data_IF_621075694437
#
_entry.id   IF_621075694437
#
_cell.length_a   1.000
_cell.length_b   1.000
_cell.length_c   1.000
_cell.angle_alpha   90.00
_cell.angle_beta   90.00
_cell.angle_gamma   90.00
#
_symmetry.space_group_name_H-M   'P 1'
#
loop_
_entity.id
_entity.type
_entity.pdbx_description
1 polymer ?
#
# COMPACT_ATOMS: atom_id res chain seq x y z
N UNK A 1 5.95 -55.46 -13.45
CA UNK A 1 6.35 -54.47 -12.71
C UNK A 1 5.86 -52.98 -13.69
N UNK A 2 5.11 -52.28 -13.31
CA UNK A 2 4.90 -50.66 -14.13
C UNK A 2 6.51 -50.11 -14.03
N UNK A 3 6.75 -48.68 -14.97
CA UNK A 3 7.63 -48.46 -14.92
C UNK A 3 7.00 -46.82 -15.57
N UNK A 4 7.20 -46.09 -14.74
CA UNK A 4 6.76 -44.87 -14.91
C UNK A 4 7.24 -44.34 -15.87
N UNK A 5 7.52 -44.09 -16.83
CA UNK A 5 8.18 -43.63 -18.12
C UNK A 5 6.60 -44.46 -19.47
N UNK A 6 6.34 -45.63 -19.03
CA UNK A 6 5.19 -46.01 -19.26
C UNK A 6 4.17 -45.35 -19.26
N UNK A 7 3.55 -45.54 -18.03
CA UNK A 7 2.33 -45.22 -17.54
C UNK A 7 2.13 -43.43 -18.19
N UNK A 8 3.11 -42.69 -17.60
CA UNK A 8 3.11 -41.24 -18.17
C UNK A 8 3.07 -40.71 -19.56
N UNK A 9 4.03 -41.67 -20.26
CA UNK A 9 3.55 -41.95 -21.90
C UNK A 9 2.49 -42.15 -22.26
N UNK A 10 1.85 -42.92 -21.95
CA UNK A 10 -0.07 -43.49 -21.85
C UNK A 10 -0.89 -42.43 -21.63
N UNK A 11 -0.50 -41.71 -19.82
CA UNK A 11 -1.58 -40.68 -19.90
C UNK A 11 -1.18 -39.36 -21.28
N UNK A 12 0.00 -39.00 -21.33
CA UNK A 12 0.30 -38.06 -22.23
C UNK A 12 -0.39 -38.22 -23.99
N UNK A 13 -0.44 -39.64 -24.06
CA UNK A 13 -1.22 -39.47 -25.37
C UNK A 13 -2.41 -39.48 -25.21
N UNK A 14 -2.94 -39.99 -24.36
CA UNK A 14 -4.38 -39.82 -24.08
C UNK A 14 -5.39 -37.95 -23.69
N UNK A 15 -4.57 -37.49 -23.00
CA UNK A 15 -4.11 -36.07 -22.90
C UNK A 15 -4.03 -34.99 -24.55
N UNK A 16 -3.44 -35.66 -25.51
CA UNK A 16 -3.58 -34.87 -26.32
C UNK A 16 -4.57 -34.92 -27.43
N UNK A 17 -5.21 -35.97 -27.30
CA UNK A 17 -6.96 -35.84 -28.21
C UNK A 17 -8.01 -35.26 -27.49
N UNK A 18 -7.83 -34.89 -26.45
CA UNK A 18 -8.73 -34.18 -25.60
C UNK A 18 -8.82 -33.78 -24.34
N UNK A 19 -7.33 -32.74 -24.41
CA UNK A 19 -6.77 -32.10 -23.54
C UNK A 19 -7.70 -31.63 -22.41
N UNK A 20 -8.98 -30.46 -23.41
CA UNK A 20 -9.64 -29.49 -23.07
C UNK A 20 -10.61 -30.01 -21.65
N UNK A 21 -11.07 -31.60 -22.33
CA UNK A 21 -12.51 -31.95 -21.55
C UNK A 21 -11.56 -32.59 -20.20
N UNK A 22 -10.27 -33.18 -20.50
CA UNK A 22 -9.56 -33.84 -19.28
C UNK A 22 -9.26 -32.62 -17.73
N UNK A 23 -8.86 -31.54 -18.89
CA UNK A 23 -8.49 -30.24 -17.94
C UNK A 23 -10.22 -29.58 -17.28
N UNK A 24 -11.33 -29.67 -17.91
CA UNK A 24 -12.58 -29.37 -17.39
C UNK A 24 -12.47 -30.49 -16.22
N UNK A 25 -12.95 -31.54 -16.60
CA UNK A 25 -13.12 -32.69 -15.97
C UNK A 25 -12.18 -32.15 -14.37
N UNK A 26 -10.61 -32.40 -14.24
CA UNK A 26 -9.88 -32.62 -12.95
C UNK A 26 -10.18 -31.01 -12.79
N UNK A 27 -10.59 -29.91 -13.43
CA UNK A 27 -11.19 -28.36 -12.49
C UNK A 27 -12.42 -28.88 -11.81
N UNK A 28 -13.44 -29.43 -12.44
CA UNK A 28 -14.56 -29.83 -12.07
C UNK A 28 -14.41 -30.70 -10.16
N UNK A 29 -13.58 -31.16 -10.65
CA UNK A 29 -13.33 -32.15 -9.77
C UNK A 29 -12.26 -31.42 -8.45
N UNK A 30 -11.63 -30.67 -9.03
CA UNK A 30 -10.90 -29.55 -7.85
C UNK A 30 -11.72 -29.31 -6.98
N UNK A 31 -12.91 -28.40 -7.70
CA UNK A 31 -13.61 -27.95 -6.76
C UNK A 31 -14.55 -28.20 -6.45
N UNK A 32 -15.29 -29.12 -6.60
CA UNK A 32 -15.85 -30.46 -6.10
C UNK A 32 -15.51 -30.88 -4.83
N UNK A 33 -13.99 -31.06 -4.84
CA UNK A 33 -13.12 -31.80 -3.73
C UNK A 33 -12.87 -30.43 -3.05
N UNK A 34 -12.23 -29.54 -3.45
CA UNK A 34 -12.08 -28.39 -3.00
C UNK A 34 -12.81 -27.63 -1.53
N UNK A 35 -14.09 -28.39 -1.75
CA UNK A 35 -15.43 -27.60 -0.68
C UNK A 35 -15.41 -29.36 0.35
N UNK A 36 -14.95 -30.68 0.08
CA UNK A 36 -15.00 -32.07 0.32
C UNK A 36 -13.94 -32.75 1.09
N UNK A 37 -12.65 -31.43 1.87
CA UNK A 37 -11.88 -32.09 2.82
C UNK A 37 -12.94 -31.74 4.17
N UNK A 38 -14.00 -31.19 3.64
CA UNK A 38 -14.67 -30.93 4.66
C UNK A 38 -16.33 -31.08 4.72
N UNK A 39 -16.71 -31.66 5.05
CA UNK A 39 -18.19 -32.41 4.91
C UNK A 39 -18.85 -32.95 3.75
N UNK A 40 -19.03 -34.31 3.84
CA UNK A 40 -20.01 -34.96 3.09
C UNK A 40 -20.84 -35.51 3.77
N UNK A 41 -22.39 -35.25 3.59
CA UNK A 41 -23.52 -35.83 4.19
C UNK A 41 -24.19 -36.87 2.68
N UNK A 42 -23.83 -38.28 3.08
CA UNK A 42 -25.33 -38.58 2.89
C UNK A 42 -25.84 -39.19 1.36
N UNK A 43 -25.32 -40.27 0.96
CA UNK A 43 -26.03 -41.26 0.23
C UNK A 43 -25.24 -42.52 -0.03
N UNK A 44 -24.81 -43.24 1.07
CA UNK A 44 -24.82 -44.75 0.47
C UNK A 44 -25.50 -45.38 1.98
N UNK A 45 -26.55 -46.12 1.11
CA UNK A 45 -28.33 -46.81 2.08
C UNK A 45 -27.45 -48.15 1.52
N UNK A 46 -26.34 -48.59 1.68
CA UNK A 46 -26.29 -49.84 1.91
C UNK A 46 -24.76 -50.59 2.35
N UNK A 47 -24.20 -51.27 3.35
CA UNK A 47 -23.18 -51.85 3.29
C UNK A 47 -22.07 -50.53 4.03
N UNK A 48 -22.31 -50.71 5.33
CA UNK A 48 -21.47 -51.06 6.59
C UNK A 48 -22.27 -50.55 7.71
N UNK A 49 -23.05 -51.32 8.45
CA UNK A 49 -23.62 -51.34 9.68
C UNK A 49 -22.33 -51.61 10.24
N UNK A 50 -21.74 -51.02 11.46
CA UNK A 50 -20.89 -51.50 12.37
C UNK A 50 -19.59 -50.75 12.47
N UNK A 51 -19.94 -49.22 12.45
CA UNK A 51 -18.51 -48.47 13.26
C UNK A 51 -18.78 -47.37 12.81
N UNK A 52 -19.34 -46.47 14.02
CA UNK A 52 -19.37 -44.84 14.11
C UNK A 52 -19.31 -44.53 15.54
N UNK A 53 -18.48 -44.57 16.54
CA UNK A 53 -18.15 -44.86 17.66
C UNK A 53 -17.91 -42.78 17.71
N UNK A 54 -18.03 -42.55 16.24
CA UNK A 54 -17.88 -40.97 16.31
C UNK A 54 -18.76 -40.18 15.69
N UNK A 55 -19.23 -39.26 16.66
CA UNK A 55 -20.52 -38.41 15.98
C UNK A 55 -20.23 -37.36 15.55
N UNK A 56 -20.52 -37.23 14.18
CA UNK A 56 -20.31 -36.48 13.10
C UNK A 56 -20.66 -34.99 13.57
N UNK A 57 -21.78 -35.13 14.38
CA UNK A 57 -22.28 -33.64 14.76
C UNK A 57 -21.62 -32.66 15.76
N UNK A 58 -20.55 -33.06 16.36
CA UNK A 58 -19.28 -32.38 17.18
C UNK A 58 -18.95 -32.20 16.23
N UNK A 59 -18.39 -32.84 15.51
CA UNK A 59 -16.93 -32.59 13.74
C UNK A 59 -17.59 -31.38 13.14
N UNK A 60 -19.10 -31.42 12.90
CA UNK A 60 -19.09 -30.54 12.08
C UNK A 60 -19.87 -29.19 12.67
N UNK A 61 -20.26 -28.88 14.01
CA UNK A 61 -20.26 -27.87 14.89
C UNK A 61 -19.10 -27.53 14.83
N UNK A 62 -17.93 -27.90 15.45
CA UNK A 62 -16.60 -27.19 15.46
C UNK A 62 -16.13 -26.90 14.50
N UNK A 63 -16.29 -27.37 12.84
CA UNK A 63 -15.81 -26.55 11.63
C UNK A 63 -16.46 -25.71 11.28
N UNK A 64 -18.28 -25.53 10.98
CA UNK A 64 -18.94 -24.48 11.25
C UNK A 64 -18.47 -23.29 12.48
N UNK A 65 -17.83 -23.54 13.79
CA UNK A 65 -17.45 -22.27 14.60
C UNK A 65 -16.35 -21.96 14.43
N UNK A 66 -15.06 -22.76 13.69
CA UNK A 66 -13.78 -22.33 13.45
C UNK A 66 -14.23 -21.82 12.30
N UNK A 67 -15.02 -22.06 11.24
CA UNK A 67 -14.91 -21.06 10.00
C UNK A 67 -15.18 -19.94 10.47
N UNK A 68 -16.41 -19.81 10.80
CA UNK A 68 -17.26 -18.45 11.70
C UNK A 68 -16.10 -17.57 12.25
N UNK A 69 -15.31 -18.37 12.97
CA UNK A 69 -14.60 -17.45 13.81
C UNK A 69 -13.46 -16.68 12.60
N UNK A 70 -13.05 -17.62 11.95
CA UNK A 70 -11.45 -17.30 10.76
C UNK A 70 -12.45 -15.68 9.83
N UNK A 71 -13.54 -16.04 9.30
CA UNK A 71 -14.27 -15.20 8.61
C UNK A 71 -14.27 -13.57 9.76
N UNK A 72 -14.93 -14.02 10.72
CA UNK A 72 -14.33 -12.82 11.56
C UNK A 72 -13.33 -12.34 12.00
N UNK A 73 -12.14 -12.94 11.88
CA UNK A 73 -10.97 -12.56 12.28
C UNK A 73 -10.17 -12.00 11.10
N UNK A 74 -11.15 -12.42 9.73
CA UNK A 74 -10.56 -11.68 8.74
C UNK A 74 -11.36 -10.37 8.36
N UNK A 75 -12.32 -10.57 8.78
CA UNK A 75 -13.20 -8.97 9.03
C UNK A 75 -12.89 -8.14 9.82
N UNK A 76 -12.24 -8.71 10.85
CA UNK A 76 -11.13 -7.60 12.04
C UNK A 76 -9.77 -6.72 10.84
N UNK A 77 -9.41 -8.15 10.41
CA UNK A 77 -8.08 -7.74 10.14
C UNK A 77 -8.14 -6.58 9.25
N UNK A 78 -9.21 -6.60 8.06
CA UNK A 78 -9.51 -6.13 6.99
C UNK A 78 -10.17 -4.46 7.07
N UNK A 79 -10.83 -4.56 8.40
CA UNK A 79 -11.51 -3.37 9.18
C UNK A 79 -9.84 -2.34 9.64
N UNK A 80 -8.91 -3.31 10.49
CA UNK A 80 -7.79 -2.70 10.99
C UNK A 80 -6.54 -2.45 9.86
N UNK A 81 -7.15 -2.75 8.79
CA UNK A 81 -6.27 -2.39 7.44
C UNK A 81 -6.38 -1.20 6.71
N UNK A 82 -7.68 -0.88 6.96
CA UNK A 82 -8.72 0.20 6.04
C UNK A 82 -7.99 1.37 6.99
N UNK A 83 -8.19 1.06 8.16
CA UNK A 83 -7.62 2.00 9.59
C UNK A 83 -6.31 2.45 9.86
N UNK A 84 -5.23 1.45 9.49
CA UNK A 84 -4.18 1.42 9.37
C UNK A 84 -3.43 2.70 8.11
N UNK A 85 -4.27 2.45 7.07
CA UNK A 85 -4.44 3.57 6.02
C UNK A 85 -5.00 4.67 5.64
N UNK A 86 -5.99 4.77 6.73
CA UNK A 86 -6.38 6.39 6.97
C UNK A 86 -6.19 7.08 7.38
N UNK A 87 -5.66 6.51 9.26
CA UNK A 87 -4.66 7.19 9.69
C UNK A 87 -3.49 7.41 9.23
N UNK A 88 -2.78 6.30 8.90
CA UNK A 88 -1.36 6.61 7.80
C UNK A 88 -1.59 7.36 7.02
N UNK A 89 -1.95 7.95 6.40
CA UNK A 89 -2.42 9.12 5.53
C UNK A 89 -2.36 10.56 6.20
N UNK A 90 -3.42 10.46 7.10
CA UNK A 90 -3.35 11.84 7.86
C UNK A 90 -2.07 12.00 8.81
N UNK A 91 -1.55 11.01 9.17
CA UNK A 91 -0.17 10.95 10.08
C UNK A 91 0.80 11.30 9.25
N UNK A 92 0.82 10.47 8.10
CA UNK A 92 1.80 11.40 6.91
C UNK A 92 1.86 12.84 6.84
N UNK A 93 0.46 13.35 6.02
CA UNK A 93 0.52 15.04 6.21
C UNK A 93 0.84 15.97 7.55
N UNK A 94 0.28 15.42 8.84
CA UNK A 94 0.78 15.91 9.69
C UNK A 94 1.82 15.86 10.07
N UNK A 95 3.20 14.89 9.69
CA UNK A 95 4.33 14.68 9.91
C UNK A 95 4.96 15.77 9.30
N UNK A 96 4.74 15.47 7.80
CA UNK A 96 5.37 16.55 6.88
C UNK A 96 5.14 18.18 7.45
N UNK A 97 3.75 18.61 8.11
CA UNK A 97 4.02 19.86 8.73
C UNK A 97 4.58 20.06 9.55
N UNK A 98 4.65 19.23 10.33
CA UNK A 98 5.82 19.05 11.57
C UNK A 98 7.41 19.36 10.90
N UNK A 99 7.59 18.54 9.79
CA UNK A 99 9.45 18.64 9.53
C UNK A 99 9.22 20.40 8.80
N UNK A 100 8.09 20.53 7.83
CA UNK A 100 8.10 21.96 7.39
C UNK A 100 8.21 23.06 8.55
N UNK A 101 7.44 22.81 9.62
CA UNK A 101 7.35 23.96 10.70
C UNK A 101 9.05 23.79 11.40
N UNK A 102 9.40 22.94 11.75
CA UNK A 102 10.98 22.17 12.21
C UNK A 102 12.03 23.63 11.49
N UNK A 103 11.93 23.30 10.27
CA UNK A 103 13.01 23.86 9.42
C UNK A 103 12.63 25.11 9.11
N UNK A 104 11.30 25.83 9.80
CA UNK A 104 10.68 27.10 9.89
C UNK A 104 11.23 27.76 11.37
N UNK A 105 11.94 26.74 12.26
CA UNK A 105 12.16 26.98 13.73
C UNK A 105 10.97 26.58 15.08
N UNK A 106 9.83 26.10 13.94
CA UNK A 106 8.65 25.81 15.28
C UNK A 106 8.97 24.09 15.37
N UNK A 107 8.85 23.57 16.69
CA UNK A 107 8.81 22.68 17.05
C UNK A 107 7.91 22.02 17.94
N UNK A 108 6.87 21.97 17.32
CA UNK A 108 5.31 21.56 17.97
C UNK A 108 4.86 20.58 17.28
N UNK A 109 4.82 19.68 18.28
CA UNK A 109 4.49 17.64 18.07
C UNK A 109 2.98 18.15 17.76
N UNK A 110 2.06 18.84 18.18
CA UNK A 110 1.15 18.95 18.12
C UNK A 110 0.52 19.16 16.40
N UNK A 111 1.54 19.41 15.54
CA UNK A 111 1.28 19.28 13.68
C UNK A 111 0.81 17.79 13.74
N UNK A 112 1.17 16.53 14.07
CA UNK A 112 0.84 15.41 13.77
C UNK A 112 -0.65 15.34 13.74
N UNK A 113 -1.30 15.48 14.54
CA UNK A 113 -2.61 16.16 14.41
C UNK A 113 -3.73 16.79 13.63
N UNK A 114 -2.64 17.90 12.41
CA UNK A 114 -3.35 18.57 12.24
C UNK A 114 -4.33 18.62 11.21
N UNK A 115 -4.18 17.90 10.33
CA UNK A 115 -5.35 17.09 9.48
C UNK A 115 -6.86 17.09 10.23
N UNK A 116 -6.74 16.50 11.87
CA UNK A 116 -7.78 16.17 12.34
C UNK A 116 -8.67 17.94 12.79
N UNK A 117 -7.89 18.81 13.20
CA UNK A 117 -8.06 19.77 13.80
C UNK A 117 -8.75 20.51 12.90
N UNK A 118 -8.09 20.93 11.26
CA UNK A 118 -8.96 21.61 10.62
C UNK A 118 -10.13 21.32 9.96
N UNK A 119 -10.84 19.77 10.14
CA UNK A 119 -12.05 19.67 9.78
C UNK A 119 -11.88 19.18 8.35
N UNK A 120 -10.63 19.43 7.45
CA UNK A 120 -10.11 19.13 5.99
C UNK A 120 -9.48 17.49 5.78
N UNK A 121 -10.23 16.28 7.18
CA UNK A 121 -9.87 15.32 6.86
C UNK A 121 -9.66 14.13 5.53
N UNK A 122 -11.20 14.83 4.82
CA UNK A 122 -11.83 13.96 4.04
C UNK A 122 -10.93 14.77 2.61
N UNK A 123 -10.77 16.00 2.60
CA UNK A 123 -10.08 16.44 1.44
C UNK A 123 -8.52 15.45 1.28
N UNK A 124 -8.16 15.47 1.97
CA UNK A 124 -6.50 15.02 2.53
C UNK A 124 -6.51 13.61 2.39
N UNK A 125 -7.60 13.02 2.91
CA UNK A 125 -7.69 11.56 2.36
C UNK A 125 -7.57 11.39 0.88
N UNK A 126 -9.39 11.96 0.58
CA UNK A 126 -8.94 11.59 -1.00
C UNK A 126 -8.04 11.52 -1.79
N UNK A 127 -7.63 13.06 -1.34
CA UNK A 127 -6.41 13.22 -2.31
C UNK A 127 -4.83 12.38 -2.00
N UNK A 128 -4.51 12.10 -0.90
CA UNK A 128 -3.45 11.04 -0.62
C UNK A 128 -3.97 9.63 -1.40
N UNK A 129 -5.02 9.53 -1.29
CA UNK A 129 -5.57 7.72 -1.74
C UNK A 129 -5.57 7.80 -3.33
N UNK A 130 -6.29 9.21 -3.89
CA UNK A 130 -5.64 9.29 -5.11
C UNK A 130 -4.44 9.10 -6.30
N UNK A 131 -3.24 10.53 -5.19
CA UNK A 131 -1.89 9.72 -5.54
C UNK A 131 -1.21 8.65 -5.45
N UNK A 132 -1.79 7.86 -4.11
CA UNK A 132 -1.28 6.24 -4.34
C UNK A 132 -2.00 5.71 -5.49
N UNK A 133 -3.32 5.75 -5.96
CA UNK A 133 -3.88 5.10 -6.93
C UNK A 133 -2.86 5.17 -7.99
N UNK A 134 -3.11 6.92 -8.37
CA UNK A 134 -2.21 6.83 -9.47
C UNK A 134 -0.59 6.59 -9.72
N UNK A 135 0.09 6.62 -8.42
CA UNK A 135 1.22 5.89 -8.19
C UNK A 135 1.34 3.68 -8.60
N UNK A 136 0.71 3.76 -8.38
CA UNK A 136 0.37 2.49 -8.14
C UNK A 136 0.12 1.93 -9.44
N UNK A 137 -1.11 2.89 -10.70
CA UNK A 137 -0.87 2.79 -11.78
C UNK A 137 0.24 2.36 -12.82
N UNK A 138 1.09 3.50 -12.49
CA UNK A 138 2.22 3.85 -13.17
C UNK A 138 2.70 2.68 -12.65
N UNK A 139 3.29 2.15 -11.52
CA UNK A 139 4.12 1.45 -10.94
C UNK A 139 3.76 -0.39 -11.72
N UNK A 140 2.37 -0.26 -11.95
CA UNK A 140 1.86 -1.48 -12.29
C UNK A 140 2.13 -1.28 -14.18
N UNK A 141 2.46 -0.12 -14.95
CA UNK A 141 2.30 -0.55 -15.85
C UNK A 141 3.98 -0.69 -16.36
N UNK A 142 5.17 -0.24 -15.68
CA UNK A 142 6.49 0.00 -15.92
C UNK A 142 7.43 0.34 -14.58
N UNK A 143 8.22 -0.08 -14.07
CA UNK A 143 8.68 0.02 -13.31
C UNK A 143 9.51 1.38 -13.16
N UNK A 144 10.03 1.80 -14.05
CA UNK A 144 10.71 3.10 -14.44
C UNK A 144 9.85 3.96 -14.41
N UNK A 145 8.75 4.39 -15.22
CA UNK A 145 7.71 5.50 -15.42
C UNK A 145 7.05 5.63 -13.63
N UNK A 146 7.15 4.11 -13.03
CA UNK A 146 6.42 3.87 -11.43
C UNK A 146 7.39 5.29 -10.46
N UNK A 147 8.51 4.99 -10.82
CA UNK A 147 9.94 5.89 -10.16
C UNK A 147 9.83 7.01 -10.40
N UNK A 148 9.54 7.41 -11.73
CA UNK A 148 9.53 8.84 -12.02
C UNK A 148 8.16 9.63 -11.55
N UNK A 149 7.11 9.24 -11.60
CA UNK A 149 5.33 9.60 -11.16
C UNK A 149 5.96 9.28 -9.37
N UNK A 150 6.57 8.74 -8.91
CA UNK A 150 6.94 8.53 -7.52
C UNK A 150 7.43 9.89 -6.96
N UNK A 151 8.61 10.62 -7.73
CA UNK A 151 9.04 11.63 -6.81
C UNK A 151 8.06 12.81 -7.97
N UNK A 152 7.41 12.94 -8.87
CA UNK A 152 6.50 13.58 -9.60
C UNK A 152 5.32 14.10 -8.30
N UNK A 153 4.85 13.20 -7.55
CA UNK A 153 3.97 13.13 -6.76
C UNK A 153 4.12 12.90 -5.14
N UNK A 154 5.50 13.25 -4.60
CA UNK A 154 6.54 13.20 -3.77
C UNK A 154 5.92 14.76 -2.93
N UNK A 155 5.89 15.41 -3.23
CA UNK A 155 5.35 16.94 -2.76
C UNK A 155 3.84 16.85 -2.06
N UNK A 156 3.02 16.04 -3.01
CA UNK A 156 1.92 16.20 -2.54
C UNK A 156 1.27 16.08 -0.74
N UNK A 157 1.96 15.57 0.04
CA UNK A 157 1.42 15.54 1.23
C UNK A 157 2.21 17.26 1.80
N UNK A 158 3.24 17.55 1.09
CA UNK A 158 3.51 18.69 1.67
C UNK A 158 2.92 19.65 1.63
N UNK A 159 2.23 19.94 0.21
CA UNK A 159 1.39 20.84 -0.02
C UNK A 159 -0.03 20.83 0.45
N UNK A 160 -0.71 19.25 0.75
CA UNK A 160 -1.85 19.57 1.91
C UNK A 160 -1.30 19.65 3.32
N UNK A 161 0.36 19.22 3.73
CA UNK A 161 0.06 20.09 4.93
C UNK A 161 0.07 21.69 5.03
N UNK A 162 0.52 22.58 3.87
CA UNK A 162 0.26 24.12 3.95
C UNK A 162 -1.24 24.28 3.59
N UNK A 163 -1.67 23.52 2.46
CA UNK A 163 -2.94 23.90 2.02
C UNK A 163 -3.83 22.39 2.28
N UNK A 164 -4.60 21.98 3.49
CA UNK A 164 -5.51 20.65 3.06
C UNK A 164 -6.82 20.70 2.43
N UNK A 165 -7.19 21.83 2.09
CA UNK A 165 -8.31 22.24 0.65
C UNK A 165 -8.12 22.95 -0.52
N UNK A 166 -6.82 22.91 -0.84
CA UNK A 166 -6.40 22.95 -2.18
C UNK A 166 -6.95 22.06 -3.32
N UNK A 167 -7.63 20.84 -2.82
CA UNK A 167 -8.11 19.37 -3.66
C UNK A 167 -7.21 18.97 -4.37
N UNK A 168 -7.25 17.34 -4.46
CA UNK A 168 -6.75 16.46 -4.97
C UNK A 168 -5.98 16.86 -6.51
N UNK A 169 -6.85 17.63 -7.23
CA UNK A 169 -6.51 17.28 -8.54
C UNK A 169 -5.11 18.78 -8.81
N UNK A 170 -5.14 19.71 -8.14
CA UNK A 170 -4.33 20.55 -7.78
C UNK A 170 -3.60 20.50 -7.39
N UNK A 171 -3.14 19.78 -6.44
CA UNK A 171 -2.46 19.40 -5.45
C UNK A 171 -1.34 18.30 -6.28
N UNK A 172 -2.12 17.45 -6.73
CA UNK A 172 -0.86 16.34 -7.20
C UNK A 172 -0.23 17.28 -8.76
N UNK A 173 -1.13 18.32 -9.57
CA UNK A 173 -0.43 18.89 -10.48
C UNK A 173 0.12 20.08 -10.18
N UNK A 174 0.12 20.78 -8.71
CA UNK A 174 1.16 21.67 -8.85
C UNK A 174 2.55 20.58 -7.98
N UNK A 175 2.28 19.42 -7.68
CA UNK A 175 3.83 18.57 -7.13
C UNK A 175 4.40 18.14 -8.13
N UNK A 176 3.90 18.10 -9.49
CA UNK A 176 4.36 17.60 -10.65
C UNK A 176 4.85 18.72 -11.20
N UNK A 177 4.41 19.91 -11.51
CA UNK A 177 4.95 20.64 -11.87
C UNK A 177 6.22 21.38 -10.81
N UNK A 178 6.33 21.32 -9.66
CA UNK A 178 7.06 21.71 -8.67
C UNK A 178 8.60 20.71 -8.50
N UNK A 179 8.13 19.88 -9.06
CA UNK A 179 9.20 18.78 -9.70
C UNK A 179 9.44 18.34 -10.94
N UNK A 180 9.24 19.40 -11.52
CA UNK A 180 9.40 19.38 -13.36
C UNK A 180 11.03 19.90 -12.96
N UNK A 181 11.81 19.06 -14.27
CA UNK A 181 13.23 19.87 -14.20
C UNK A 181 14.05 19.05 -13.18
N UNK A 182 13.32 18.60 -11.79
CA UNK A 182 14.13 18.37 -10.71
C UNK A 182 14.23 16.87 -9.90
N UNK A 183 13.66 16.05 -10.72
CA UNK A 183 13.22 14.70 -10.48
C UNK A 183 14.98 13.76 -10.69
N UNK A 184 15.50 14.38 -11.69
CA UNK A 184 17.21 13.55 -11.52
C UNK A 184 17.65 13.87 -10.60
N UNK A 185 17.37 15.40 -9.96
CA UNK A 185 18.47 15.61 -8.48
C UNK A 185 17.79 15.27 -7.17
N UNK A 186 16.52 14.93 -7.58
CA UNK A 186 15.99 13.96 -6.13
C UNK A 186 16.26 12.32 -6.26
N UNK A 187 16.37 12.07 -7.50
CA UNK A 187 16.85 10.63 -7.49
C UNK A 187 18.31 10.23 -7.10
N UNK A 188 19.29 11.34 -7.59
CA UNK A 188 20.83 11.52 -6.72
C UNK A 188 20.75 11.71 -5.21
N UNK A 189 19.93 12.71 -4.83
CA UNK A 189 19.90 13.00 -3.15
C UNK A 189 19.15 11.75 -2.77
N UNK A 190 17.94 10.77 -2.91
CA UNK A 190 17.90 9.89 -2.57
C UNK A 190 18.88 8.62 -2.46
N UNK A 191 19.50 8.53 -3.83
CA UNK A 191 20.68 7.61 -3.97
C UNK A 191 21.98 7.73 -2.73
N UNK A 192 22.38 9.15 -2.45
CA UNK A 192 23.38 9.99 -1.02
C UNK A 192 22.71 9.13 -0.20
N UNK A 193 21.68 8.53 0.55
CA UNK A 193 21.30 8.23 1.46
C UNK A 193 21.36 6.66 1.68
N UNK A 194 21.14 5.95 0.27
CA UNK A 194 21.71 4.90 0.20
C UNK A 194 22.80 3.77 1.22
N UNK A 195 23.86 4.33 0.95
CA UNK A 195 24.89 4.44 2.30
C UNK A 195 24.61 4.46 3.61
N UNK A 196 23.46 5.22 3.88
CA UNK A 196 23.51 5.40 5.61
C UNK A 196 21.80 4.14 5.72
N UNK A 197 21.22 3.62 4.55
CA UNK A 197 20.60 2.51 5.07
C UNK A 197 21.40 1.43 4.80
N UNK A 198 22.42 1.14 4.16
CA UNK A 198 23.29 -0.27 3.96
C UNK A 198 23.88 -0.08 5.47
N UNK A 199 24.96 1.02 5.52
CA UNK A 199 25.29 1.22 7.14
C UNK A 199 24.35 1.09 8.45
N UNK A 200 23.10 1.24 8.20
CA UNK A 200 22.06 0.94 9.54
C UNK A 200 21.38 -0.37 9.28
N UNK A 201 21.52 -0.98 8.03
CA UNK A 201 21.16 -2.48 8.07
C UNK A 201 22.28 -3.22 8.79
N UNK A 202 23.34 -3.27 8.52
CA UNK A 202 24.29 -3.56 8.98
C UNK A 202 24.58 -3.62 10.64
N UNK A 203 23.63 -2.04 11.39
CA UNK A 203 23.20 -2.36 12.14
C UNK A 203 22.09 -3.11 12.84
N UNK A 204 21.83 -3.93 12.85
CA UNK A 204 20.52 -4.93 12.78
C UNK A 204 19.23 -4.26 12.71
N UNK A 205 19.51 -3.08 11.67
CA UNK A 205 18.36 -2.64 11.32
C UNK A 205 17.97 -1.22 12.25
N UNK A 206 18.77 -1.12 13.35
CA UNK A 206 18.68 -0.16 14.40
C UNK A 206 18.68 0.98 14.06
N UNK A 207 20.17 1.10 13.06
CA UNK A 207 20.23 2.30 12.25
C UNK A 207 19.26 3.17 11.67
N UNK A 208 19.04 2.25 10.59
CA UNK A 208 17.19 2.55 9.80
C UNK A 208 16.73 3.76 10.42
N UNK A 209 16.41 3.56 11.87
CA UNK A 209 15.61 4.40 12.72
C UNK A 209 15.79 5.65 12.50
N UNK A 210 17.28 5.73 12.93
CA UNK A 210 17.94 7.36 12.91
C UNK A 210 18.33 7.80 11.58
N UNK A 211 18.05 7.27 10.34
CA UNK A 211 18.04 7.76 8.90
C UNK A 211 16.92 8.46 8.87
N UNK A 212 15.70 8.02 9.09
CA UNK A 212 14.48 8.65 8.37
C UNK A 212 14.09 9.90 9.06
N UNK A 213 14.77 10.34 10.59
CA UNK A 213 13.85 12.10 11.10
C UNK A 213 15.28 12.50 9.58
N UNK A 214 16.51 12.09 9.32
CA UNK A 214 17.53 13.25 8.13
C UNK A 214 16.91 13.23 7.13
N UNK A 215 16.35 12.18 6.33
CA UNK A 215 15.58 12.27 5.47
C UNK A 215 14.23 12.96 5.13
N UNK A 216 13.40 12.72 6.41
CA UNK A 216 12.17 13.62 6.25
C UNK A 216 12.33 14.98 6.46
N UNK A 217 13.44 15.72 6.84
CA UNK A 217 13.84 16.76 7.06
C UNK A 217 14.50 17.49 6.03
N UNK A 218 15.43 16.93 5.38
CA UNK A 218 15.63 17.33 3.89
C UNK A 218 14.54 16.71 3.07
N UNK A 219 14.06 16.21 3.15
CA UNK A 219 12.75 16.48 1.99
C UNK A 219 11.64 17.75 2.15
N UNK A 220 11.66 17.80 3.31
CA UNK A 220 10.99 18.79 4.03
C UNK A 220 11.62 20.40 3.55
N UNK A 221 12.92 20.65 3.58
CA UNK A 221 14.02 21.89 2.95
C UNK A 221 13.73 21.52 1.38
N UNK A 222 13.87 20.51 0.91
CA UNK A 222 13.78 20.42 -0.54
C UNK A 222 12.58 20.85 -0.56
N UNK A 223 11.23 20.63 -0.37
CA UNK A 223 9.52 21.11 -0.24
C UNK A 223 9.61 22.66 -0.33
N UNK A 224 10.75 23.32 0.71
CA UNK A 224 10.41 24.49 0.70
C UNK A 224 11.13 25.55 -0.16
N UNK A 225 11.89 24.99 -0.86
CA UNK A 225 13.20 26.05 -2.28
C UNK A 225 12.12 25.11 -3.24
N UNK A 226 11.33 24.30 -3.33
CA UNK A 226 10.45 24.15 -4.23
C UNK A 226 9.51 24.70 -4.52
N UNK A 227 8.75 25.01 -3.17
CA UNK A 227 7.46 25.83 -3.08
C UNK A 227 7.86 27.18 -3.15
N UNK A 228 9.04 27.86 -3.10
CA UNK A 228 9.96 29.28 -3.35
C UNK A 228 9.52 29.55 -4.65
N UNK A 229 10.46 28.56 -5.23
CA UNK A 229 10.55 28.41 -6.82
C UNK A 229 9.11 28.55 -7.77
N UNK A 230 8.12 27.81 -6.95
CA UNK A 230 6.90 27.70 -7.48
C UNK A 230 6.13 28.96 -7.55
N UNK A 231 6.09 29.50 -6.56
CA UNK A 231 5.61 30.96 -6.03
C UNK A 231 6.80 32.25 -7.32
N UNK A 232 7.45 31.99 -7.23
CA UNK A 232 8.68 33.06 -8.21
C UNK A 232 7.95 32.45 -10.19
N UNK A 233 7.80 31.39 -10.26
CA UNK A 233 7.51 31.28 -11.22
C UNK A 233 6.07 31.20 -11.98
N UNK A 234 5.13 31.17 -10.70
CA UNK A 234 3.85 32.08 -10.90
C UNK A 234 3.23 31.09 -10.99
N UNK A 235 3.53 29.40 -10.94
CA UNK A 235 2.61 28.49 -11.05
C UNK A 235 1.70 28.41 -9.28
N UNK A 236 2.13 28.82 -8.40
CA UNK A 236 1.11 29.49 -7.31
C UNK A 236 0.60 30.06 -6.65
N UNK A 237 0.01 30.46 -5.84
CA UNK A 237 0.34 31.47 -4.81
C UNK A 237 0.46 31.51 -3.40
N UNK A 238 1.19 32.18 -2.56
CA UNK A 238 1.23 32.37 -1.06
C UNK A 238 -0.59 31.61 -0.42
N UNK A 239 -1.33 32.61 -1.12
CA UNK A 239 -3.04 32.31 -0.49
C UNK A 239 -3.35 31.13 -0.64
N UNK A 240 -2.86 30.60 -2.41
CA UNK A 240 -3.01 29.28 -2.51
C UNK A 240 -2.66 28.19 -1.68
N UNK A 241 -1.78 28.62 -1.28
CA UNK A 241 -0.66 27.54 -0.60
C UNK A 241 -1.44 28.10 1.31
N UNK A 242 -2.06 28.65 1.41
CA UNK A 242 -2.48 29.62 2.99
C UNK A 242 -0.95 29.57 3.97
N UNK A 243 0.20 29.92 3.02
CA UNK A 243 1.56 30.25 3.84
C UNK A 243 1.42 31.83 3.73
N UNK A 244 1.78 32.64 4.94
CA UNK A 244 1.76 34.13 5.65
C UNK A 244 2.95 34.57 4.90
N UNK A 245 4.29 33.78 4.67
CA UNK A 245 5.03 34.66 4.09
C UNK A 245 6.43 33.89 2.92
N UNK A 246 5.99 34.54 2.01
CA UNK A 246 6.89 33.57 0.89
C UNK A 246 8.36 33.93 0.85
N UNK A 247 8.81 34.97 1.71
CA UNK A 247 10.37 35.17 2.02
C UNK A 247 10.49 35.34 2.91
N UNK A 248 10.83 34.39 3.88
CA UNK A 248 11.33 33.73 4.93
C UNK A 248 12.53 32.98 4.27
N UNK A 249 13.69 33.83 5.11
CA UNK A 249 15.46 33.63 4.67
C UNK A 249 15.05 32.28 5.05
N UNK A 250 15.88 31.26 4.27
CA UNK A 250 16.46 30.17 4.34
C UNK A 250 18.02 29.90 4.89
#
# INVERSE_FOLDING_TARGET
MWTREQIKGRAKRILELNYWKAFLVSLVISIVTAGSYGKAEKNINEFTDDYTIFDNTIFEGLINWTGKLLVFLASIAIILLILRVVVGYMLEVGGRKFFIKAAEGETNMGYLGYCFKEGSYFGVMVTMLLRSIYTFLWTLLLVIPGIIKGYAYSMVPYILADNPSIGAERAIQLSNRMTDGEKWDMFVLDLSFLGWYILGMLALGIGVIFVNPYVDSTKAELYLILRKKAIEDGSTSCEELNVVNCNGNI
#
